data_IF_998351940012
#
_entry.id   IF_998351940012
#
_cell.length_a   1.000
_cell.length_b   1.000
_cell.length_c   1.000
_cell.angle_alpha   90.00
_cell.angle_beta   90.00
_cell.angle_gamma   90.00
#
_symmetry.space_group_name_H-M   'P 1'
#
loop_
_entity.id
_entity.type
_entity.pdbx_description
1 polymer ?
#
# COMPACT_ATOMS: atom_id res chain seq x y z
N UNK A 1 4.83 10.40 14.16
CA UNK A 1 4.43 10.68 12.57
C UNK A 1 3.58 11.03 12.32
N UNK A 2 3.39 11.69 11.28
CA UNK A 2 1.95 11.92 10.39
C UNK A 2 1.21 11.26 9.82
N UNK A 3 0.64 10.16 10.24
CA UNK A 3 0.14 9.04 9.42
C UNK A 3 -0.95 9.44 8.54
N UNK A 4 -1.29 10.90 8.74
CA UNK A 4 -2.59 11.44 7.83
C UNK A 4 -1.98 11.47 6.37
N UNK A 5 -1.00 12.70 6.74
CA UNK A 5 -0.22 13.37 5.67
C UNK A 5 0.31 12.00 5.06
N UNK A 6 1.32 10.92 5.25
CA UNK A 6 1.31 10.08 4.75
C UNK A 6 0.13 8.98 4.26
N UNK A 7 -0.68 8.85 4.45
CA UNK A 7 -1.72 7.92 3.76
C UNK A 7 -2.72 9.03 2.74
N UNK A 8 -2.46 10.41 2.58
CA UNK A 8 -2.79 11.70 1.99
C UNK A 8 -1.80 11.28 0.84
N UNK A 9 -0.53 11.09 0.64
CA UNK A 9 0.52 11.39 -0.28
C UNK A 9 0.56 10.28 -1.08
N UNK A 10 0.17 9.02 -0.32
CA UNK A 10 0.64 7.48 -1.29
C UNK A 10 -0.78 7.09 -1.84
N UNK A 11 -2.16 7.80 -1.04
CA UNK A 11 -3.92 7.75 -2.00
C UNK A 11 -4.21 9.08 -2.55
N UNK A 12 -2.86 10.04 -2.78
CA UNK A 12 -3.69 11.31 -3.44
C UNK A 12 -4.45 11.37 -4.77
N UNK A 13 -4.82 10.13 -5.42
CA UNK A 13 -5.69 9.90 -6.34
C UNK A 13 -6.82 9.13 -5.34
N UNK A 14 -7.01 8.65 -4.45
CA UNK A 14 -7.83 8.42 -3.78
C UNK A 14 -8.14 6.79 -3.34
N UNK A 15 -8.97 5.74 -3.40
CA UNK A 15 -9.48 4.68 -2.60
C UNK A 15 -8.73 3.34 -4.34
N UNK A 16 -9.81 4.46 -5.24
CA UNK A 16 -10.40 3.91 -6.46
C UNK A 16 -10.54 4.91 -7.19
N UNK A 17 -9.28 6.01 -8.42
CA UNK A 17 -10.00 6.44 -9.55
C UNK A 17 -9.94 5.63 -10.97
N UNK A 18 -10.52 4.58 -10.66
CA UNK A 18 -11.13 3.96 -12.10
C UNK A 18 -12.27 4.58 -12.48
N UNK A 19 -11.70 5.32 -13.63
CA UNK A 19 -12.59 6.12 -14.52
C UNK A 19 -13.22 4.71 -15.45
N UNK A 20 -14.44 4.03 -14.85
CA UNK A 20 -14.85 3.00 -15.44
C UNK A 20 -15.68 3.97 -17.14
N UNK A 21 -14.81 3.55 -18.32
CA UNK A 21 -15.29 4.45 -19.58
C UNK A 21 -16.77 3.74 -19.92
N UNK A 22 -17.06 2.66 -19.10
CA UNK A 22 -18.20 1.88 -19.55
C UNK A 22 -19.42 1.78 -18.75
N UNK A 23 -20.69 2.28 -18.47
CA UNK A 23 -21.67 2.61 -17.56
C UNK A 23 -21.82 0.74 -17.12
N UNK A 24 -21.93 -0.23 -17.54
CA UNK A 24 -22.26 -1.34 -17.34
C UNK A 24 -21.36 -1.90 -16.32
N UNK A 25 -20.18 -1.71 -16.10
CA UNK A 25 -19.10 -2.10 -15.53
C UNK A 25 -19.58 -1.27 -13.73
N UNK A 26 -20.08 0.18 -13.69
CA UNK A 26 -20.21 0.98 -12.81
C UNK A 26 -21.37 0.16 -11.95
N UNK A 27 -22.51 -0.38 -12.59
CA UNK A 27 -23.74 -1.47 -12.09
C UNK A 27 -22.88 -3.04 -10.76
N UNK A 28 -21.73 -2.77 -11.83
CA UNK A 28 -20.74 -4.39 -10.73
C UNK A 28 -20.44 -3.29 -10.09
N UNK A 29 -19.35 -2.82 -9.68
CA UNK A 29 -19.10 -2.17 -8.65
C UNK A 29 -19.93 -1.48 -7.38
N UNK A 30 -21.32 -1.69 -7.93
CA UNK A 30 -22.21 -1.02 -6.36
C UNK A 30 -23.20 -2.06 -6.23
N UNK A 31 -22.82 -2.96 -6.45
CA UNK A 31 -23.47 -4.59 -6.09
C UNK A 31 -23.23 -4.37 -4.28
N UNK A 32 -24.22 -4.51 -3.34
CA UNK A 32 -24.55 -3.87 -1.78
C UNK A 32 -23.07 -5.19 -1.22
N UNK A 33 -22.49 -4.55 -0.83
CA UNK A 33 -21.09 -5.25 0.25
C UNK A 33 -19.89 -5.60 -0.98
N UNK A 34 -19.67 -5.14 -1.62
CA UNK A 34 -18.87 -4.72 -2.70
C UNK A 34 -18.32 -3.49 -2.98
N UNK A 35 -17.39 -2.76 -1.94
CA UNK A 35 -16.98 -1.26 -1.81
C UNK A 35 -15.90 -1.72 -3.54
N UNK A 36 -16.13 0.20 -3.90
CA UNK A 36 -15.17 0.31 -4.91
C UNK A 36 -13.29 0.59 -4.58
N UNK A 37 -12.85 -0.56 -3.78
CA UNK A 37 -11.80 -0.12 -3.50
C UNK A 37 -11.54 -0.26 -1.78
N UNK A 38 -10.74 -1.10 -1.53
CA UNK A 38 -10.09 -1.14 0.00
C UNK A 38 -9.23 -1.26 0.33
N UNK A 39 -8.55 -0.83 1.62
CA UNK A 39 -7.11 -0.97 1.72
C UNK A 39 -7.21 -1.47 3.83
N UNK A 40 -6.50 -2.54 3.81
CA UNK A 40 -6.51 -2.77 4.60
C UNK A 40 -5.21 -1.88 5.89
N UNK A 41 -5.48 -2.02 7.04
CA UNK A 41 -5.22 -1.47 8.03
C UNK A 41 -5.14 -2.02 9.92
N UNK A 42 -3.80 -2.08 10.30
CA UNK A 42 -3.61 -3.35 11.18
C UNK A 42 -3.16 -2.55 12.40
N UNK A 43 -3.68 -2.27 14.21
CA UNK A 43 -2.91 -2.04 15.23
C UNK A 43 -1.84 -2.28 15.38
N UNK A 44 -0.88 -3.77 14.67
CA UNK A 44 0.18 -3.99 14.88
C UNK A 44 0.74 -5.04 14.13
N UNK A 45 2.16 -5.43 13.93
CA UNK A 45 2.61 -6.27 13.26
C UNK A 45 1.98 -7.76 13.33
N UNK A 46 1.54 -8.12 15.08
CA UNK A 46 0.98 -9.23 15.34
C UNK A 46 0.04 -9.33 14.95
N UNK A 47 -1.17 -8.35 14.44
CA UNK A 47 -2.44 -8.29 14.19
C UNK A 47 -2.49 -8.31 12.20
N UNK A 48 -1.78 -7.72 12.01
CA UNK A 48 -1.51 -8.15 10.52
C UNK A 48 -1.25 -9.64 9.97
N UNK A 49 0.14 -10.04 10.60
CA UNK A 49 0.48 -11.51 10.57
C UNK A 49 -0.88 -12.33 10.93
N UNK A 50 -1.62 -12.59 11.95
CA UNK A 50 -2.99 -12.65 12.36
C UNK A 50 -3.97 -12.22 11.56
N UNK A 51 -4.25 -11.36 10.19
CA UNK A 51 -5.17 -10.81 9.79
C UNK A 51 -6.46 -10.45 10.80
N UNK A 52 -5.95 -9.54 11.22
CA UNK A 52 -6.82 -9.36 12.07
C UNK A 52 -6.62 -7.66 12.39
N UNK A 53 -7.23 -6.93 11.49
CA UNK A 53 -7.37 -5.52 11.40
C UNK A 53 -8.82 -5.18 10.71
N UNK A 54 -8.78 -4.15 9.97
CA UNK A 54 -10.06 -3.52 10.01
C UNK A 54 -9.47 -2.98 8.29
N UNK A 55 -10.69 -3.21 7.56
CA UNK A 55 -11.08 -3.40 5.98
C UNK A 55 -11.75 -1.25 6.07
N UNK A 56 -11.31 -0.52 5.05
CA UNK A 56 -10.98 0.46 5.36
C UNK A 56 -11.66 1.15 3.27
N UNK A 57 -12.72 1.69 3.10
CA UNK A 57 -13.37 1.57 2.04
C UNK A 57 -13.79 2.69 1.20
N UNK A 58 -13.61 3.66 2.82
CA UNK A 58 -13.72 5.10 2.23
C UNK A 58 -12.71 6.32 2.66
N UNK A 59 -12.93 7.40 2.20
CA UNK A 59 -11.88 8.38 2.80
C UNK A 59 -12.14 8.75 3.99
N UNK A 60 -13.22 8.71 4.06
CA UNK A 60 -13.56 9.07 5.56
C UNK A 60 -13.47 7.84 6.82
N UNK A 61 -13.30 6.93 6.06
CA UNK A 61 -13.29 5.52 6.88
C UNK A 61 -12.03 5.61 7.34
N UNK A 62 -10.82 5.94 6.48
CA UNK A 62 -9.28 6.30 6.82
C UNK A 62 -9.19 7.23 7.56
N UNK A 63 -9.81 8.85 7.45
CA UNK A 63 -9.94 9.10 8.47
C UNK A 63 -9.80 8.97 9.57
N UNK A 64 -11.14 8.48 9.97
CA UNK A 64 -11.63 8.46 11.33
C UNK A 64 -10.76 7.21 12.05
N UNK A 65 -9.96 6.31 11.31
CA UNK A 65 -9.19 5.36 11.67
C UNK A 65 -7.50 5.59 12.09
N UNK A 66 -7.08 6.46 11.07
CA UNK A 66 -5.63 6.73 11.13
C UNK A 66 -4.97 5.95 11.88
N UNK A 67 -5.62 7.32 13.10
CA UNK A 67 -4.90 7.31 14.61
C UNK A 67 -4.47 5.71 15.54
N UNK A 68 -5.54 4.66 14.91
CA UNK A 68 -5.35 3.32 15.27
C UNK A 68 -4.84 2.59 15.18
N UNK A 69 -4.36 2.57 13.69
CA UNK A 69 -3.35 1.51 13.05
C UNK A 69 -1.93 1.97 12.68
N UNK A 70 -1.25 1.25 12.81
CA UNK A 70 0.41 1.23 12.56
C UNK A 70 0.84 1.09 11.25
N UNK A 71 0.23 -0.24 10.84
CA UNK A 71 1.06 -0.84 9.71
C UNK A 71 -0.78 -0.79 8.74
N UNK A 72 -0.29 -0.70 7.50
CA UNK A 72 -1.76 -0.74 6.60
C UNK A 72 -1.20 -0.49 4.82
N UNK A 73 -1.97 -1.31 4.02
CA UNK A 73 -1.61 -1.79 2.64
C UNK A 73 -1.60 -0.09 2.60
N UNK A 74 -0.61 -0.01 1.47
CA UNK A 74 -0.45 1.34 0.62
C UNK A 74 -1.04 1.01 -1.04
N UNK A 75 -1.50 -0.27 -0.99
CA UNK A 75 -2.02 0.22 -2.53
C UNK A 75 -2.95 -0.65 -2.42
N UNK A 76 -4.16 -0.52 -3.24
CA UNK A 76 -5.54 -0.38 -3.42
C UNK A 76 -6.22 -1.56 -3.49
N UNK A 77 -6.89 -2.60 -3.32
CA UNK A 77 -7.37 -3.77 -3.36
C UNK A 77 -9.43 -3.43 -4.28
N UNK A 78 -9.47 -4.45 -4.72
CA UNK A 78 -10.90 -4.14 -5.63
C UNK A 78 -12.23 -4.49 -4.56
N UNK A 79 -11.74 -4.82 -3.29
CA UNK A 79 -12.62 -5.30 -2.23
C UNK A 79 -11.87 -5.72 -0.97
N UNK A 80 -12.47 -5.65 0.21
CA UNK A 80 -12.02 -5.91 1.44
C UNK A 80 -13.05 -6.45 2.09
N UNK A 81 -13.32 -8.20 2.86
CA UNK A 81 -14.37 -7.95 3.56
C UNK A 81 -14.01 -8.49 4.28
N UNK A 82 -14.88 -9.36 5.75
CA UNK A 82 -14.24 -10.08 7.38
C UNK A 82 -14.63 -11.69 6.67
N UNK A 83 -13.76 -12.44 7.01
CA UNK A 83 -13.95 -13.80 7.17
C UNK A 83 -15.28 -14.81 8.15
N UNK A 84 -15.62 -13.60 8.69
CA UNK A 84 -15.98 -14.26 10.18
C UNK A 84 -17.58 -12.80 10.27
N UNK A 85 -18.13 -13.21 11.07
CA UNK A 85 -19.16 -12.65 11.94
C UNK A 85 -18.77 -11.32 12.35
N UNK A 86 -18.43 -11.58 13.62
CA UNK A 86 -17.64 -11.01 14.40
C UNK A 86 -16.79 -9.55 13.83
N UNK A 87 -16.60 -9.78 12.30
CA UNK A 87 -15.33 -8.91 11.40
C UNK A 87 -13.95 -9.00 11.85
N UNK A 88 -13.46 -10.20 12.59
CA UNK A 88 -12.36 -10.19 13.31
C UNK A 88 -10.81 -10.31 12.40
N UNK A 89 -11.22 -11.07 11.40
CA UNK A 89 -10.15 -11.53 10.01
C UNK A 89 -10.77 -10.78 9.02
N UNK A 90 -9.81 -10.05 8.24
CA UNK A 90 -9.69 -9.86 7.28
C UNK A 90 -9.71 -10.70 6.20
N UNK A 91 -10.50 -10.31 5.01
CA UNK A 91 -10.01 -10.69 4.04
C UNK A 91 -10.14 -10.16 2.60
N UNK A 92 -9.72 -10.61 1.39
CA UNK A 92 -9.11 -9.75 -0.06
C UNK A 92 -7.97 -9.32 0.02
N UNK A 93 -7.10 -9.41 0.70
CA UNK A 93 -5.76 -9.12 0.81
C UNK A 93 -4.59 -10.09 0.07
N UNK A 94 -5.10 -10.28 -1.13
CA UNK A 94 -4.07 -11.00 -2.10
C UNK A 94 -3.94 -10.56 -3.53
N UNK A 95 -2.66 -11.04 -3.90
CA UNK A 95 -2.84 -10.44 -5.27
C UNK A 95 -3.84 -10.35 -6.59
N UNK A 96 -4.89 -11.50 -6.57
CA UNK A 96 -5.56 -10.90 -7.40
C UNK A 96 -6.91 -10.63 -7.52
N UNK A 97 -6.76 -9.75 -5.91
CA UNK A 97 -7.35 -9.16 -5.53
C UNK A 97 -6.80 -7.45 -6.01
N UNK A 98 -5.79 -7.34 -5.69
CA UNK A 98 -4.67 -6.31 -5.90
C UNK A 98 -5.36 -5.47 -7.26
N UNK A 99 -5.66 -3.78 -6.83
CA UNK A 99 -6.60 -3.22 -8.45
C UNK A 99 -5.88 -2.23 -8.51
N UNK A 100 -5.28 -1.54 -7.55
CA UNK A 100 -4.19 0.08 -7.84
C UNK A 100 -3.07 -0.31 -7.36
N UNK A 101 -2.14 0.33 -7.88
CA UNK A 101 -1.02 0.06 -7.54
C UNK A 101 -0.42 1.72 -7.22
N UNK A 102 -0.64 2.43 -6.31
CA UNK A 102 0.15 3.42 -6.04
C UNK A 102 1.98 3.83 -5.70
N UNK A 103 1.74 3.04 -5.13
CA UNK A 103 3.55 3.00 -4.74
C UNK A 103 4.43 1.92 -4.77
N UNK A 104 5.76 1.53 -4.57
CA UNK A 104 6.42 0.73 -4.58
C UNK A 104 7.04 1.20 -2.71
N UNK A 105 7.62 0.39 -2.16
CA UNK A 105 8.54 0.61 -0.83
C UNK A 105 8.88 0.30 -0.64
N UNK A 106 10.30 0.16 -0.23
CA UNK A 106 12.02 -0.52 0.39
C UNK A 106 11.11 -0.09 2.01
N UNK A 107 11.60 -1.42 2.89
CA UNK A 107 12.10 -1.04 3.95
C UNK A 107 13.47 -1.55 4.38
N UNK A 108 14.10 -0.46 5.35
CA UNK A 108 15.71 -0.50 5.57
C UNK A 108 15.44 -0.91 7.20
N UNK A 109 15.72 -2.19 7.91
CA UNK A 109 15.53 -2.65 8.78
C UNK A 109 16.65 -2.90 9.49
N UNK A 110 17.36 -2.38 10.74
CA UNK A 110 18.29 -2.47 11.16
C UNK A 110 18.54 -3.48 11.79
N UNK A 111 19.20 -4.75 11.73
CA UNK A 111 18.92 -6.21 12.15
C UNK A 111 19.74 -6.33 13.18
N UNK A 112 20.98 -4.95 13.00
CA UNK A 112 21.93 -5.33 14.45
C UNK A 112 22.59 -4.05 14.83
N UNK A 113 22.86 -3.78 16.24
CA UNK A 113 23.49 -2.63 16.64
C UNK A 113 24.62 -2.05 15.77
N UNK A 114 25.44 -3.20 15.22
CA UNK A 114 26.37 -2.37 14.55
C UNK A 114 25.93 -1.60 13.27
N UNK A 115 24.96 -1.88 12.96
CA UNK A 115 24.35 -1.17 11.63
C UNK A 115 23.22 -0.12 11.70
N UNK A 116 24.08 0.65 10.80
CA UNK A 116 23.94 2.36 11.39
C UNK A 116 22.99 2.73 9.86
N UNK A 117 21.79 3.55 9.15
CA UNK A 117 21.38 3.58 8.72
C UNK A 117 20.57 4.81 8.83
N UNK A 118 20.88 5.83 8.01
CA UNK A 118 20.36 6.96 7.88
C UNK A 118 19.46 7.38 6.94
N UNK A 119 18.37 8.65 7.14
CA UNK A 119 17.80 8.89 6.18
C UNK A 119 18.81 9.60 5.04
N UNK A 120 19.64 10.64 5.65
CA UNK A 120 20.37 10.35 4.91
C UNK A 120 21.24 9.76 3.85
N UNK A 121 21.60 8.61 4.71
CA UNK A 121 22.44 7.64 3.66
C UNK A 121 21.45 7.25 2.06
N UNK A 122 20.16 6.91 2.75
CA UNK A 122 19.03 6.61 1.97
C UNK A 122 19.07 8.01 0.60
N UNK A 123 19.06 9.41 1.04
CA UNK A 123 19.15 9.97 0.25
C UNK A 123 19.95 10.24 -0.87
N UNK A 124 21.44 10.34 -0.40
CA UNK A 124 22.62 9.95 -0.72
C UNK A 124 22.89 8.91 -2.10
N UNK A 125 22.19 7.83 -1.45
CA UNK A 125 21.69 6.46 -2.37
C UNK A 125 21.11 7.06 -3.66
N UNK A 126 19.76 7.65 -3.05
CA UNK A 126 18.95 8.04 -4.23
C UNK A 126 19.18 9.09 -4.93
N UNK A 127 20.11 10.23 -4.27
CA UNK A 127 20.74 11.00 -5.85
C UNK A 127 21.23 10.09 -6.41
N UNK A 128 22.34 9.36 -5.96
CA UNK A 128 23.63 8.38 -7.06
C UNK A 128 22.85 7.93 -8.28
N UNK A 129 21.82 7.26 -7.87
CA UNK A 129 20.62 6.26 -8.77
C UNK A 129 20.03 7.04 -9.36
N UNK A 130 19.94 8.14 -8.92
CA UNK A 130 19.22 9.49 -9.61
C UNK A 130 17.59 9.05 -9.54
N UNK A 131 17.06 8.17 -8.66
CA UNK A 131 15.44 7.62 -8.16
C UNK A 131 15.35 8.23 -6.72
N UNK A 132 15.06 8.92 -7.06
CA UNK A 132 14.10 9.91 -5.38
C UNK A 132 12.76 9.19 -5.12
N UNK A 133 12.74 8.38 -3.27
CA UNK A 133 11.60 8.28 -2.50
C UNK A 133 11.08 9.71 -2.77
N UNK A 134 9.41 9.37 -2.66
CA UNK A 134 8.76 10.56 -2.28
C UNK A 134 8.73 10.82 -0.72
N UNK A 135 8.44 9.83 -0.35
CA UNK A 135 8.46 9.63 1.48
C UNK A 135 9.79 8.87 1.91
N UNK A 136 10.49 9.38 2.88
CA UNK A 136 11.15 8.40 4.16
C UNK A 136 10.82 8.82 5.42
N UNK A 137 10.12 7.50 5.88
CA UNK A 137 9.88 7.46 7.42
C UNK A 137 10.60 6.57 7.85
N UNK A 138 10.72 7.17 9.67
CA UNK A 138 11.33 6.30 10.50
C UNK A 138 9.99 5.52 11.25
N UNK A 139 10.73 4.35 11.20
CA UNK A 139 10.21 2.92 11.80
C UNK A 139 10.57 2.81 13.43
N UNK A 140 10.14 2.07 13.86
CA UNK A 140 11.12 1.35 15.12
C UNK A 140 12.34 0.47 14.58
N UNK A 141 12.67 0.26 14.15
CA UNK A 141 13.83 -0.32 13.14
C UNK A 141 13.97 -0.34 11.88
N UNK A 142 14.07 1.37 11.85
CA UNK A 142 14.88 1.94 10.25
C UNK A 142 14.14 2.63 9.96
N UNK A 143 13.93 2.69 8.53
CA UNK A 143 13.21 3.62 7.21
C UNK A 143 12.60 2.79 6.63
N UNK A 144 11.37 3.67 6.21
CA UNK A 144 10.73 3.23 5.10
C UNK A 144 10.82 4.28 3.82
N UNK A 145 11.14 3.88 2.92
CA UNK A 145 11.15 4.90 1.91
C UNK A 145 10.03 4.48 0.65
N UNK A 146 9.52 5.67 0.61
CA UNK A 146 7.94 5.19 -0.46
C UNK A 146 8.11 6.12 -2.00
N UNK A 147 8.03 4.87 -2.73
CA UNK A 147 8.07 5.51 -4.00
C UNK A 147 6.73 5.85 -4.65
N UNK A 148 5.94 6.68 -4.36
CA UNK A 148 4.82 7.22 -5.05
C UNK A 148 4.79 7.20 -6.54
N UNK A 149 3.62 6.61 -7.34
CA UNK A 149 3.42 7.06 -8.35
C UNK A 149 2.43 8.49 -9.05
N UNK A 150 3.05 9.29 -9.81
CA UNK A 150 2.31 10.26 -10.34
C UNK A 150 0.92 9.64 -11.11
N UNK A 151 0.84 8.82 -11.42
CA UNK A 151 -0.35 8.12 -12.35
C UNK A 151 -0.56 6.79 -11.68
N UNK A 152 -1.54 6.07 -10.60
CA UNK A 152 -1.67 5.13 -10.29
C UNK A 152 -1.55 3.90 -11.41
N UNK A 153 -0.99 2.48 -11.09
CA UNK A 153 -1.18 1.25 -12.42
C UNK A 153 -2.45 0.67 -11.84
N UNK A 154 -3.50 0.43 -12.67
CA UNK A 154 -4.99 -0.15 -12.22
C UNK A 154 -4.21 -1.57 -12.69
N UNK A 155 -4.60 -2.76 -12.26
CA UNK A 155 -4.51 -3.84 -12.31
C UNK A 155 -5.40 -4.89 -13.09
N UNK A 156 -5.64 -5.07 -14.15
CA UNK A 156 -6.65 -5.94 -14.75
C UNK A 156 -6.18 -7.23 -15.08
N UNK A 157 -7.53 -7.95 -14.81
CA UNK A 157 -7.55 -9.64 -15.36
C UNK A 157 -7.13 -9.48 -17.11
N UNK A 158 -7.84 -9.28 -17.61
CA UNK A 158 -7.49 -9.00 -19.06
C UNK A 158 -6.47 -8.92 -19.25
N UNK A 159 -5.34 -8.83 -18.44
CA UNK A 159 -4.06 -8.49 -18.91
C UNK A 159 -3.49 -9.41 -18.53
N UNK A 160 -3.93 -10.42 -17.93
CA UNK A 160 -3.51 -11.55 -17.28
C UNK A 160 -2.32 -11.27 -16.23
N UNK A 161 -2.95 -10.07 -15.14
CA UNK A 161 -1.77 -9.72 -14.17
C UNK A 161 -0.75 -8.93 -14.85
N UNK A 162 -0.47 -8.70 -15.83
CA UNK A 162 1.15 -8.03 -16.16
C UNK A 162 1.52 -7.08 -15.54
N UNK A 163 0.31 -6.23 -14.75
CA UNK A 163 1.26 -5.28 -14.37
C UNK A 163 1.90 -5.64 -13.20
N UNK A 164 0.69 -6.74 -12.17
CA UNK A 164 1.35 -7.39 -11.08
C UNK A 164 2.83 -7.64 -10.95
N UNK A 165 2.91 -8.70 -12.15
CA UNK A 165 4.39 -9.19 -12.65
C UNK A 165 5.17 -7.78 -12.60
N UNK A 166 5.57 -6.91 -13.39
CA UNK A 166 5.82 -5.83 -13.92
C UNK A 166 6.47 -4.88 -12.74
N UNK A 167 5.21 -5.12 -11.64
CA UNK A 167 5.52 -4.14 -10.23
C UNK A 167 6.36 -5.25 -9.70
N UNK A 168 6.29 -6.09 -9.50
CA UNK A 168 7.18 -7.59 -8.55
C UNK A 168 8.67 -7.22 -9.04
N UNK A 169 8.43 -7.45 -10.52
CA UNK A 169 10.26 -7.08 -11.05
C UNK A 169 10.98 -5.33 -10.81
N UNK A 170 10.13 -4.75 -11.05
CA UNK A 170 10.22 -3.03 -10.47
C UNK A 170 10.69 -2.98 -8.67
N UNK A 171 10.13 -4.00 -7.98
CA UNK A 171 10.14 -4.13 -6.19
C UNK A 171 11.79 -4.66 -6.68
N UNK A 172 11.16 -5.68 -6.77
CA UNK A 172 13.02 -6.15 -6.43
C UNK A 172 13.83 -5.68 -6.85
N UNK A 173 13.65 -4.80 -8.16
CA UNK A 173 15.28 -3.86 -8.77
C UNK A 173 15.58 -2.89 -8.12
N UNK A 174 14.63 -2.27 -7.10
CA UNK A 174 14.51 -1.11 -6.31
C UNK A 174 15.43 -1.49 -4.99
N UNK A 175 14.80 -2.72 -4.39
CA UNK A 175 15.58 -3.30 -3.67
C UNK A 175 17.63 -3.80 -3.53
N UNK A 176 17.30 -4.16 -4.94
CA UNK A 176 18.79 -4.48 -5.36
C UNK A 176 19.51 -3.55 -5.34
N UNK A 177 19.20 -2.18 -5.91
CA UNK A 177 19.67 -1.05 -6.16
C UNK A 177 20.05 -0.25 -4.94
N UNK A 178 18.93 -0.37 -4.14
CA UNK A 178 19.25 0.33 -2.35
C UNK A 178 20.26 -0.68 -1.43
N UNK A 179 19.94 -1.66 -1.57
CA UNK A 179 20.73 -2.95 -0.81
C UNK A 179 22.30 -2.99 -0.85
N UNK A 180 22.58 -2.29 -1.89
CA UNK A 180 24.19 -2.44 -2.12
C UNK A 180 24.74 -0.87 -0.93
#
# INVERSE_FOLDING_TARGET
MNIPFVVETVLHDGLLKYKFKNSKIRSITTKPGKSKGAIFAYRSKKSMIGGRGVVLTSEEAIHENQDTFTHWTPNVYRYGTYADENRSYTKGHSENNLRQINTFFIDFDIHTAKETISASDILTTAIDLGFMPTLIIKSDKGYQAYFVLETPVYVTSKSEFKSVKAAKIISQNIREYFGK
#
